data_IF_615612153507
#
_entry.id   IF_615612153507
#
_cell.length_a   1.000
_cell.length_b   1.000
_cell.length_c   1.000
_cell.angle_alpha   90.00
_cell.angle_beta   90.00
_cell.angle_gamma   90.00
#
_symmetry.space_group_name_H-M   'P 1'
#
loop_
_entity.id
_entity.type
_entity.pdbx_description
1 polymer ?
#
# COMPACT_ATOMS: atom_id res chain seq x y z
N UNK A 1 -5.36 9.32 1.13
CA UNK A 1 -6.01 8.95 2.11
C UNK A 1 -6.13 7.44 1.90
N UNK A 2 -5.86 6.69 2.88
CA UNK A 2 -5.42 5.33 3.27
C UNK A 2 -7.23 4.72 3.91
N UNK A 3 -7.24 3.41 3.23
CA UNK A 3 -8.17 3.14 3.64
C UNK A 3 -9.33 3.21 4.79
N UNK A 4 -10.23 3.35 5.56
CA UNK A 4 -11.13 3.58 6.87
C UNK A 4 -10.77 2.25 7.61
N UNK A 5 -10.63 1.37 7.31
CA UNK A 5 -10.33 0.41 7.80
C UNK A 5 -8.74 0.33 8.58
N UNK A 6 -8.09 0.66 7.51
CA UNK A 6 -6.39 0.86 7.50
C UNK A 6 -6.06 2.11 8.56
N UNK A 7 -6.90 2.97 8.51
CA UNK A 7 -7.04 4.32 9.37
C UNK A 7 -6.96 4.25 10.65
N UNK A 8 -8.26 2.82 10.88
CA UNK A 8 -8.68 2.57 12.93
C UNK A 8 -7.43 2.10 13.17
N UNK A 9 -6.93 0.69 12.40
CA UNK A 9 -5.72 -0.08 12.67
C UNK A 9 -4.27 1.03 12.75
N UNK A 10 -3.72 1.46 11.94
CA UNK A 10 -3.15 2.74 12.65
C UNK A 10 -3.02 3.64 13.10
N UNK A 11 -3.87 4.33 13.53
CA UNK A 11 -4.10 4.69 15.41
C UNK A 11 -3.64 4.19 16.29
N UNK A 12 -4.19 2.66 16.21
CA UNK A 12 -3.91 1.41 17.04
C UNK A 12 -2.68 1.51 16.85
N UNK A 13 -2.48 1.17 16.41
CA UNK A 13 -0.38 1.10 16.17
C UNK A 13 0.44 1.99 16.66
N UNK A 14 -0.20 3.26 16.32
CA UNK A 14 0.88 4.37 16.67
C UNK A 14 0.60 4.91 18.30
N UNK A 15 -0.86 4.32 18.59
CA UNK A 15 -1.07 4.30 20.08
C UNK A 15 -0.20 3.87 20.76
N UNK A 16 -0.70 2.27 20.57
CA UNK A 16 0.61 0.69 20.91
C UNK A 16 2.01 1.29 21.16
N UNK A 17 2.49 2.12 20.03
CA UNK A 17 4.23 2.32 20.08
C UNK A 17 4.41 3.68 20.63
N UNK A 18 3.68 4.38 20.98
CA UNK A 18 3.79 5.52 22.05
C UNK A 18 3.87 5.52 23.20
N UNK A 19 3.09 4.62 23.69
CA UNK A 19 2.34 3.95 24.71
C UNK A 19 3.25 2.80 25.44
N UNK A 20 4.42 2.56 24.66
CA UNK A 20 5.32 1.22 24.84
C UNK A 20 6.96 2.06 24.16
N UNK A 21 7.22 3.51 24.70
CA UNK A 21 8.66 3.59 23.72
C UNK A 21 9.57 2.99 23.87
N UNK A 22 9.80 2.14 24.78
CA UNK A 22 11.59 1.14 24.89
C UNK A 22 11.32 0.35 24.28
N UNK A 23 9.96 -0.03 23.65
CA UNK A 23 10.06 -1.27 22.72
C UNK A 23 10.03 -0.68 21.21
N UNK A 24 9.83 0.79 21.19
CA UNK A 24 10.16 1.12 19.54
C UNK A 24 11.60 2.14 19.54
N UNK A 25 11.99 2.46 20.68
CA UNK A 25 12.98 3.22 19.67
C UNK A 25 12.53 4.67 20.05
N UNK A 26 11.45 5.13 21.19
CA UNK A 26 11.13 6.58 21.09
C UNK A 26 11.32 7.39 21.51
N UNK A 27 11.79 8.62 22.04
CA UNK A 27 12.28 9.49 22.72
C UNK A 27 11.03 10.49 23.48
N UNK A 28 10.84 10.94 24.40
CA UNK A 28 9.70 11.93 25.32
C UNK A 28 10.50 12.83 25.20
N UNK A 29 10.22 14.15 25.45
CA UNK A 29 10.56 15.54 25.86
C UNK A 29 9.88 15.22 27.07
N UNK A 30 10.45 16.64 27.76
CA UNK A 30 9.53 17.22 29.16
C UNK A 30 8.34 17.40 28.95
N UNK A 31 7.63 17.68 27.89
CA UNK A 31 6.07 17.79 27.55
C UNK A 31 5.33 16.06 27.17
N UNK A 32 5.75 15.25 27.45
CA UNK A 32 5.52 13.75 26.46
C UNK A 32 5.19 13.88 25.18
N UNK A 33 5.93 14.77 24.37
CA UNK A 33 5.56 15.19 23.65
C UNK A 33 7.31 14.14 22.30
N UNK A 34 6.56 14.02 21.21
CA UNK A 34 8.02 12.61 20.65
C UNK A 34 8.09 13.16 19.46
N UNK A 35 8.56 13.08 18.08
CA UNK A 35 8.71 13.50 16.94
C UNK A 35 7.96 12.66 16.40
N UNK A 36 7.34 12.73 15.06
CA UNK A 36 6.17 11.82 14.41
C UNK A 36 7.02 10.93 13.39
N UNK A 37 8.34 11.34 13.17
CA UNK A 37 9.34 10.44 12.23
C UNK A 37 9.64 9.59 13.22
N UNK A 38 9.53 9.69 14.85
CA UNK A 38 10.08 8.68 15.87
C UNK A 38 9.40 7.55 15.44
N UNK A 39 7.80 7.86 15.88
CA UNK A 39 6.91 6.53 15.42
C UNK A 39 7.08 6.24 13.73
N UNK A 40 7.02 6.90 12.93
CA UNK A 40 6.72 6.56 11.91
C UNK A 40 7.54 5.47 11.14
N UNK A 41 8.77 5.91 11.67
CA UNK A 41 10.07 4.70 11.52
C UNK A 41 9.88 3.84 12.53
N UNK A 42 9.00 3.58 13.14
CA UNK A 42 8.93 2.42 14.58
C UNK A 42 7.61 1.63 13.92
N UNK A 43 6.76 2.29 12.79
CA UNK A 43 5.89 1.55 12.21
C UNK A 43 6.49 0.98 11.04
N UNK A 44 7.36 1.07 10.58
CA UNK A 44 8.41 0.75 9.21
C UNK A 44 9.30 -0.37 9.48
N UNK A 45 9.22 -0.95 10.91
CA UNK A 45 9.37 -2.07 11.50
C UNK A 45 8.49 -3.09 10.99
N UNK A 46 7.32 -2.76 10.92
CA UNK A 46 6.01 -4.06 10.86
C UNK A 46 5.72 -4.33 9.34
N UNK A 47 5.80 -5.48 9.13
CA UNK A 47 5.00 -5.81 7.95
C UNK A 47 3.79 -5.40 7.74
N UNK A 48 3.00 -5.13 8.73
CA UNK A 48 1.60 -4.16 8.16
C UNK A 48 1.86 -2.88 7.51
N UNK A 49 3.41 -2.18 8.14
CA UNK A 49 2.39 -0.22 7.94
C UNK A 49 4.33 0.16 7.11
N UNK A 50 4.97 -0.58 6.43
CA UNK A 50 5.93 -0.90 5.30
C UNK A 50 6.03 0.18 4.36
N UNK A 51 4.76 0.54 4.14
CA UNK A 51 4.12 0.67 2.72
C UNK A 51 3.42 2.56 3.24
N UNK A 52 3.35 2.59 4.16
CA UNK A 52 2.61 4.04 4.73
C UNK A 52 3.74 5.37 4.09
N UNK A 53 3.15 6.32 4.19
CA UNK A 53 4.48 7.25 4.12
C UNK A 53 4.14 8.31 5.50
N UNK A 54 5.09 9.13 5.57
CA UNK A 54 4.89 10.30 7.09
C UNK A 54 3.91 10.90 6.90
N UNK A 55 3.21 11.31 5.36
CA UNK A 55 2.03 12.27 5.58
C UNK A 55 0.45 11.25 5.39
N UNK A 56 0.71 9.99 5.43
CA UNK A 56 -0.10 9.05 5.59
C UNK A 56 -0.38 9.34 7.30
N UNK A 57 0.83 8.85 7.94
CA UNK A 57 0.48 8.73 9.29
C UNK A 57 0.17 10.34 10.18
N UNK A 58 0.86 11.57 9.77
CA UNK A 58 0.38 12.66 10.01
C UNK A 58 -0.95 13.03 9.55
N UNK A 59 -2.04 12.44 8.94
CA UNK A 59 -3.08 12.94 8.29
C UNK A 59 -3.78 12.04 9.16
N UNK A 60 -3.74 10.93 9.34
CA UNK A 60 -4.15 9.71 10.30
C UNK A 60 -4.11 10.63 12.18
N UNK A 61 -3.33 10.96 12.03
CA UNK A 61 -3.06 11.35 13.77
C UNK A 61 -4.06 12.60 13.72
N UNK A 62 -4.11 13.72 12.83
CA UNK A 62 -4.78 14.42 12.95
C UNK A 62 -6.35 14.30 12.70
N UNK A 63 -6.81 13.48 11.94
CA UNK A 63 -8.13 13.21 11.79
C UNK A 63 -8.50 12.46 12.67
N UNK A 64 -7.82 11.79 14.04
CA UNK A 64 -8.45 11.15 15.24
C UNK A 64 -7.84 12.02 16.71
N UNK A 65 -7.95 13.22 16.20
CA UNK A 65 -7.54 14.24 17.66
C UNK A 65 -6.81 14.12 18.32
N UNK A 66 -5.35 13.45 17.66
CA UNK A 66 -4.10 13.59 18.48
C UNK A 66 -3.79 14.94 19.01
N UNK A 67 -2.86 15.19 20.08
CA UNK A 67 -2.53 16.44 19.78
C UNK A 67 -1.21 17.05 19.43
N UNK A 68 -0.95 17.76 18.32
CA UNK A 68 0.07 18.06 17.41
C UNK A 68 0.34 18.58 17.87
N UNK A 69 1.95 19.46 17.37
CA UNK A 69 2.75 20.94 17.66
C UNK A 69 4.09 20.65 17.03
N UNK A 70 3.92 21.25 15.77
CA UNK A 70 4.64 21.41 14.31
C UNK A 70 5.08 19.85 14.16
N UNK A 71 6.17 19.09 13.82
CA UNK A 71 6.32 17.99 13.91
C UNK A 71 6.13 16.86 14.92
N UNK A 72 6.01 17.45 15.73
CA UNK A 72 5.68 16.14 17.20
C UNK A 72 4.03 15.91 17.55
N UNK A 73 4.04 14.92 17.97
CA UNK A 73 2.95 14.17 18.54
C UNK A 73 2.57 14.23 20.14
N UNK A 74 1.85 14.51 20.95
CA UNK A 74 1.81 14.16 22.37
C UNK A 74 1.13 12.53 22.49
N UNK A 75 2.00 12.35 23.34
CA UNK A 75 1.61 10.63 24.07
C UNK A 75 -0.01 10.69 24.55
N UNK A 76 -0.50 9.67 23.97
CA UNK A 76 -1.54 9.36 24.63
C UNK A 76 -1.59 8.53 26.45
N UNK A 77 -2.46 9.43 26.84
CA UNK A 77 -2.28 9.35 28.82
C UNK A 77 -1.74 7.30 28.84
N UNK A 78 -0.73 7.56 29.80
CA UNK A 78 -0.50 6.08 30.60
C UNK A 78 0.93 5.25 29.97
N UNK A 79 2.06 6.02 29.87
CA UNK A 79 2.96 5.39 29.78
C UNK A 79 3.02 4.22 30.31
N UNK A 80 3.72 2.90 29.76
CA UNK A 80 3.65 1.86 30.45
C UNK A 80 5.45 1.93 30.65
N UNK A 81 5.49 1.67 31.91
CA UNK A 81 7.24 1.79 32.60
C UNK A 81 7.86 0.79 31.57
N UNK A 82 9.51 0.51 32.05
CA UNK A 82 10.32 0.55 31.56
C UNK A 82 10.70 -1.20 31.93
N UNK A 83 10.52 -2.14 30.53
CA UNK A 83 10.95 -3.76 30.89
C UNK A 83 12.39 -3.61 30.21
N UNK A 84 13.04 -4.08 31.66
CA UNK A 84 14.31 -4.34 30.79
C UNK A 84 14.74 -5.61 30.34
N UNK A 85 15.23 -6.03 29.44
CA UNK A 85 15.04 -7.00 28.79
C UNK A 85 16.65 -7.13 27.87
N UNK A 86 17.61 -7.78 28.28
CA UNK A 86 18.64 -7.93 27.64
C UNK A 86 18.60 -8.70 26.65
N UNK A 87 18.93 -7.81 25.35
CA UNK A 87 18.50 -8.54 24.19
C UNK A 87 20.39 -8.49 23.57
N UNK A 88 20.56 -9.83 22.88
CA UNK A 88 21.67 -9.82 22.75
C UNK A 88 21.60 -9.03 21.44
N UNK A 89 22.73 -8.32 21.11
CA UNK A 89 22.65 -7.48 19.56
C UNK A 89 23.65 -8.33 18.91
N UNK A 90 22.75 -7.58 17.39
CA UNK A 90 23.16 -8.41 16.14
C UNK A 90 25.16 -8.50 15.92
N UNK A 91 25.45 -9.42 14.99
CA UNK A 91 26.88 -8.82 14.23
C UNK A 91 27.07 -7.38 14.07
N UNK A 92 25.93 -7.47 13.13
CA UNK A 92 25.65 -6.26 11.92
C UNK A 92 24.74 -5.17 12.29
N UNK A 93 24.43 -4.04 12.57
CA UNK A 93 23.80 -2.91 12.10
C UNK A 93 23.63 -1.97 11.15
N UNK A 94 22.23 -1.30 10.90
CA UNK A 94 22.33 -0.64 9.55
C UNK A 94 21.94 0.56 10.00
N UNK A 95 22.55 1.60 9.09
CA UNK A 95 22.32 2.92 9.32
C UNK A 95 22.19 3.83 7.81
N UNK A 96 20.67 4.26 8.06
CA UNK A 96 20.05 5.35 7.24
C UNK A 96 21.22 6.05 6.90
N UNK A 97 21.99 6.56 5.15
CA UNK A 97 22.63 7.53 5.38
C UNK A 97 22.61 8.45 5.69
N UNK A 98 21.65 9.47 5.80
CA UNK A 98 20.99 10.65 5.92
C UNK A 98 20.46 10.24 7.80
N UNK A 99 20.72 9.90 8.60
CA UNK A 99 21.05 10.01 9.86
C UNK A 99 22.05 10.25 10.76
N UNK A 100 23.23 10.81 9.98
CA UNK A 100 24.69 11.23 10.87
C UNK A 100 24.54 12.81 11.29
N UNK A 101 23.23 13.74 10.79
CA UNK A 101 23.33 15.22 11.16
C UNK A 101 22.01 15.15 12.40
N UNK A 102 21.91 15.17 13.51
CA UNK A 102 21.72 15.91 14.34
C UNK A 102 22.06 15.64 16.03
N UNK A 103 21.77 16.63 16.65
CA UNK A 103 22.17 16.26 18.14
C UNK A 103 20.95 15.21 18.95
N UNK A 104 20.98 14.24 18.79
CA UNK A 104 20.18 13.26 19.05
C UNK A 104 21.12 11.75 19.33
N UNK A 105 20.87 10.53 19.86
CA UNK A 105 20.94 9.25 19.78
C UNK A 105 20.93 8.72 18.86
N UNK A 106 21.17 7.94 17.78
CA UNK A 106 21.47 7.42 16.51
C UNK A 106 21.02 6.22 16.40
N UNK A 107 19.89 6.35 15.59
CA UNK A 107 18.95 5.05 15.50
C UNK A 107 19.50 4.08 14.13
N UNK A 108 19.56 2.67 14.72
CA UNK A 108 20.49 1.65 14.15
C UNK A 108 18.74 0.32 13.99
N UNK A 109 19.26 -0.18 12.35
CA UNK A 109 18.14 -0.95 12.51
C UNK A 109 19.13 -2.43 12.40
N UNK A 110 18.22 -3.59 12.87
CA UNK A 110 18.89 -5.04 12.52
C UNK A 110 18.13 -5.61 11.31
N UNK A 111 17.41 -4.84 10.60
CA UNK A 111 17.31 -5.09 9.23
C UNK A 111 17.73 -4.40 8.42
N UNK A 112 18.25 -4.64 7.22
CA UNK A 112 18.60 -3.62 6.19
C UNK A 112 17.39 -3.59 5.50
N UNK A 113 16.50 -3.74 5.08
CA UNK A 113 14.60 -3.38 4.75
C UNK A 113 14.63 -2.49 5.28
N UNK A 114 14.61 -2.51 6.70
CA UNK A 114 14.05 -1.30 7.40
C UNK A 114 14.51 0.14 7.26
N UNK A 115 16.05 -0.22 7.60
CA UNK A 115 16.73 0.76 7.36
C UNK A 115 17.28 1.20 5.64
N UNK A 116 16.55 0.70 4.69
CA UNK A 116 16.72 1.03 3.14
C UNK A 116 14.69 1.95 3.40
N UNK A 117 13.83 1.81 3.65
CA UNK A 117 13.03 1.92 3.92
C UNK A 117 12.85 3.55 4.42
N UNK A 118 13.70 2.97 5.57
CA UNK A 118 13.77 4.65 6.04
C UNK A 118 14.62 5.95 5.06
N UNK A 119 15.62 5.39 4.82
CA UNK A 119 16.27 5.98 4.09
C UNK A 119 15.61 6.73 2.30
N UNK A 120 14.77 5.82 1.87
CA UNK A 120 13.79 6.35 0.90
C UNK A 120 12.93 6.69 1.24
N UNK A 121 12.24 7.14 2.21
CA UNK A 121 10.98 7.76 2.73
C UNK A 121 12.39 9.13 3.35
N UNK A 122 13.33 9.38 3.75
CA UNK A 122 13.37 10.38 3.91
C UNK A 122 14.22 11.37 3.04
N UNK A 123 14.21 10.24 1.77
CA UNK A 123 15.18 11.07 0.53
C UNK A 123 13.96 11.65 -0.61
N UNK A 124 13.09 11.11 -0.28
CA UNK A 124 11.15 11.09 -1.04
C UNK A 124 11.88 10.41 -2.68
N UNK A 125 12.69 8.96 -2.44
CA UNK A 125 13.46 8.64 -3.29
C UNK A 125 13.68 7.13 -3.07
N UNK A 126 13.52 6.13 -3.26
CA UNK A 126 13.70 5.09 -2.66
C UNK A 126 15.11 4.63 -3.81
N UNK A 127 15.24 4.99 -4.90
CA UNK A 127 16.06 5.01 -6.25
C UNK A 127 17.96 5.40 -5.15
N UNK A 128 17.88 6.23 -4.70
CA UNK A 128 18.61 7.07 -4.20
C UNK A 128 18.72 6.37 -2.58
N UNK A 129 17.85 5.79 -2.00
CA UNK A 129 18.01 5.15 -0.63
C UNK A 129 19.54 4.43 -0.34
N UNK A 130 19.87 4.77 0.86
CA UNK A 130 21.50 4.47 0.78
C UNK A 130 21.40 4.16 2.55
N UNK A 131 22.64 2.92 2.62
CA UNK A 131 22.42 2.66 3.71
C UNK A 131 24.22 1.98 3.96
N UNK A 132 24.54 2.46 5.45
CA UNK A 132 25.74 2.23 6.05
C UNK A 132 25.67 0.82 6.83
N UNK A 133 26.28 -0.33 6.36
CA UNK A 133 26.37 -1.20 7.88
C UNK A 133 27.76 -1.02 8.63
N UNK A 134 27.46 -1.59 9.93
CA UNK A 134 28.38 -1.68 11.41
C UNK A 134 28.29 -2.48 11.80
N UNK A 135 29.96 -3.18 11.76
CA UNK A 135 30.15 -4.22 12.66
C UNK A 135 29.83 -3.85 13.91
N UNK A 136 29.28 -4.50 15.05
CA UNK A 136 28.63 -4.25 16.35
C UNK A 136 29.98 -4.51 16.95
N UNK A 137 31.19 -5.73 16.78
CA UNK A 137 31.96 -5.74 18.07
C UNK A 137 33.03 -5.07 17.24
N UNK A 138 33.25 -4.74 16.45
CA UNK A 138 34.24 -3.93 16.06
C UNK A 138 34.01 -2.31 16.27
N UNK A 139 32.42 -1.85 16.58
CA UNK A 139 32.31 -0.51 17.32
C UNK A 139 32.44 -0.39 18.52
N UNK A 140 31.77 -1.95 19.32
CA UNK A 140 31.94 -1.64 20.71
C UNK A 140 33.44 -1.81 21.23
N UNK A 141 34.27 -2.63 20.36
CA UNK A 141 35.77 -2.49 20.49
C UNK A 141 36.26 -1.13 20.54
N UNK A 142 35.76 -0.26 20.09
CA UNK A 142 36.76 1.14 19.70
C UNK A 142 35.54 1.93 20.59
N UNK A 143 34.48 1.71 21.75
CA UNK A 143 33.95 2.55 22.81
C UNK A 143 32.42 2.98 22.19
N UNK A 144 32.30 2.67 21.16
CA UNK A 144 30.31 3.09 21.04
C UNK A 144 29.91 2.15 22.02
N UNK A 145 28.72 2.56 22.50
CA UNK A 145 27.53 2.40 23.30
C UNK A 145 26.35 2.01 22.73
N UNK A 146 25.98 0.95 22.56
CA UNK A 146 24.55 0.30 22.17
C UNK A 146 23.92 -0.03 23.13
N UNK A 147 22.32 0.57 22.82
CA UNK A 147 21.27 0.60 23.51
C UNK A 147 19.98 -0.82 22.75
N UNK A 148 19.79 -1.87 22.66
CA UNK A 148 18.89 -2.28 22.60
C UNK A 148 17.69 -1.74 22.78
N UNK A 149 16.60 -1.30 21.74
CA UNK A 149 15.53 -1.37 22.10
C UNK A 149 14.47 -2.67 21.72
N UNK A 150 13.33 -2.75 21.55
CA UNK A 150 12.60 -3.42 20.89
C UNK A 150 12.70 -3.40 19.37
N UNK A 151 11.63 -4.27 18.50
CA UNK A 151 11.36 -4.10 17.19
C UNK A 151 12.77 -3.65 16.03
N UNK A 152 13.46 -4.45 16.77
CA UNK A 152 14.97 -4.24 15.93
C UNK A 152 15.25 -2.81 16.05
N UNK A 153 14.98 -1.86 16.97
CA UNK A 153 15.83 -0.29 16.74
C UNK A 153 16.86 -0.83 17.74
N UNK A 154 18.06 0.17 17.72
CA UNK A 154 19.03 -0.12 18.50
C UNK A 154 19.54 1.88 18.37
N UNK A 155 19.91 2.01 19.68
CA UNK A 155 20.40 3.23 19.87
C UNK A 155 21.96 3.21 20.16
N UNK A 156 22.84 4.14 19.19
CA UNK A 156 23.81 4.15 19.44
C UNK A 156 24.25 5.63 20.56
N UNK A 157 24.63 5.73 21.10
CA UNK A 157 25.23 7.02 22.19
C UNK A 157 26.71 7.12 21.99
N UNK A 158 26.74 8.18 22.21
CA UNK A 158 28.78 8.55 21.98
C UNK A 158 29.32 8.05 21.00
N UNK A 159 28.72 8.81 19.67
CA UNK A 159 29.36 8.94 18.12
C UNK A 159 30.72 9.68 18.69
N UNK A 160 31.47 9.71 19.74
CA UNK A 160 32.40 10.75 19.58
C UNK A 160 33.25 11.33 18.03
N UNK A 161 33.28 12.73 17.89
CA UNK A 161 33.20 13.18 16.49
C UNK A 161 34.46 12.82 15.91
N UNK A 162 35.17 11.96 16.76
CA UNK A 162 36.92 11.49 16.09
C UNK A 162 36.95 9.76 16.29
N UNK A 163 35.40 9.49 16.50
CA UNK A 163 36.01 7.84 16.29
C UNK A 163 35.27 7.45 15.09
N UNK A 164 36.87 6.57 14.16
CA UNK A 164 36.36 6.57 13.28
C UNK A 164 35.64 5.18 13.44
N UNK A 165 34.29 5.22 12.77
CA UNK A 165 33.38 4.23 12.81
C UNK A 165 33.66 3.37 11.62
N UNK A 166 33.94 2.04 12.12
CA UNK A 166 33.90 1.31 10.74
C UNK A 166 32.78 1.06 9.73
N UNK A 167 32.32 2.29 8.90
CA UNK A 167 31.18 2.24 8.36
C UNK A 167 31.62 1.36 6.97
N UNK A 168 30.61 0.46 6.65
CA UNK A 168 31.01 -0.06 5.22
C UNK A 168 29.54 0.38 4.23
N UNK A 169 29.96 0.96 3.23
CA UNK A 169 28.68 1.28 2.52
C UNK A 169 28.22 -0.01 1.87
N UNK A 170 26.56 -0.03 1.95
CA UNK A 170 26.15 -1.40 1.82
C UNK A 170 25.70 -0.98 0.45
N UNK A 171 26.14 -1.97 -0.57
CA UNK A 171 25.67 -2.21 -2.01
C UNK A 171 24.82 -2.32 -2.05
N UNK A 172 23.64 -1.81 -2.42
CA UNK A 172 21.74 -2.26 -2.15
C UNK A 172 22.19 -2.91 -3.69
N UNK A 173 21.91 -4.60 -3.60
CA UNK A 173 21.57 -4.94 -5.11
C UNK A 173 19.97 -4.54 -5.40
N UNK A 174 20.29 -3.71 -6.56
CA UNK A 174 18.85 -3.16 -7.32
C UNK A 174 17.66 -3.83 -7.15
N UNK A 175 17.77 -5.81 -6.87
CA UNK A 175 17.18 -5.96 -6.83
C UNK A 175 16.07 -6.64 -5.50
N UNK A 176 16.60 -6.31 -4.40
CA UNK A 176 16.42 -5.62 -3.03
C UNK A 176 15.50 -4.72 -3.09
N UNK A 177 15.87 -3.87 -3.96
CA UNK A 177 15.00 -2.24 -3.77
C UNK A 177 13.88 -2.77 -4.58
N UNK A 178 13.76 -3.45 -5.85
CA UNK A 178 12.38 -3.59 -6.75
C UNK A 178 11.85 -4.59 -6.12
N UNK A 179 11.85 -5.41 -5.41
CA UNK A 179 11.06 -6.18 -4.63
C UNK A 179 10.18 -5.79 -3.67
N UNK A 180 11.03 -5.02 -2.72
CA UNK A 180 10.44 -3.81 -2.01
C UNK A 180 9.19 -2.91 -2.32
N UNK A 181 9.58 -2.01 -3.37
CA UNK A 181 8.86 -1.12 -3.83
C UNK A 181 8.07 -2.07 -4.64
N UNK A 182 7.86 -3.22 -4.97
CA UNK A 182 6.78 -4.07 -5.57
C UNK A 182 6.04 -3.93 -4.44
N UNK A 183 6.20 -4.39 -3.36
CA UNK A 183 5.43 -4.86 -2.48
C UNK A 183 4.69 -3.33 -1.71
N UNK A 184 5.50 -2.24 -1.61
CA UNK A 184 4.59 -1.26 -1.28
C UNK A 184 3.64 -0.61 -2.47
N UNK A 185 4.27 -0.91 -3.88
CA UNK A 185 2.93 -0.57 -5.01
C UNK A 185 1.92 -1.84 -4.57
N UNK A 186 2.24 -3.02 -4.42
CA UNK A 186 0.45 -3.44 -4.05
C UNK A 186 -0.41 -2.91 -2.79
N UNK A 187 0.32 -2.74 -2.26
CA UNK A 187 -0.19 -1.96 -0.88
C UNK A 187 -0.88 -0.88 -0.68
N UNK A 188 -0.35 0.21 -2.04
CA UNK A 188 -0.59 1.25 -2.04
C UNK A 188 -2.12 1.20 -2.83
N UNK A 189 -2.25 -0.06 -4.09
CA UNK A 189 -2.52 -0.07 -4.69
C UNK A 189 -4.27 -0.32 -4.28
N UNK A 190 -3.83 -1.04 -3.21
CA UNK A 190 -5.53 -1.76 -2.60
C UNK A 190 -5.54 -0.78 -1.01
N UNK A 191 -4.57 -0.11 -0.20
CA UNK A 191 -5.18 0.71 0.93
C UNK A 191 -5.11 2.18 0.59
N UNK A 192 -4.75 2.94 -0.40
CA UNK A 192 -4.99 4.04 -0.77
C UNK A 192 -6.71 4.17 -1.72
N UNK A 193 -7.03 5.03 -1.21
CA UNK A 193 -8.02 5.61 -1.81
C UNK A 193 -8.10 6.82 -2.83
N UNK A 194 -7.20 7.73 -2.57
CA UNK A 194 -6.61 8.35 -3.66
C UNK A 194 -6.11 8.17 -4.97
N UNK A 195 -7.11 8.19 -6.22
CA UNK A 195 -7.10 7.82 -7.01
C UNK A 195 -5.99 7.83 -8.11
N UNK A 196 -5.41 9.19 -8.11
CA UNK A 196 -4.17 9.29 -8.39
C UNK A 196 -2.97 8.46 -8.13
N UNK A 197 -3.02 8.15 -6.96
CA UNK A 197 -1.67 7.84 -6.02
C UNK A 197 -1.83 5.73 -6.67
N UNK A 198 -3.80 5.29 -6.43
CA UNK A 198 -3.95 4.40 -6.93
C UNK A 198 -3.68 3.96 -8.47
N UNK A 199 -3.58 5.05 -8.89
CA UNK A 199 -3.25 4.58 -10.82
C UNK A 199 -1.92 4.92 -10.97
N UNK A 200 -1.23 5.15 -10.09
CA UNK A 200 0.68 5.37 -10.11
C UNK A 200 0.54 4.06 -9.79
N UNK A 201 0.89 3.08 -8.62
CA UNK A 201 0.90 2.12 -7.96
C UNK A 201 0.54 0.82 -9.26
N UNK A 202 -0.76 1.19 -9.70
CA UNK A 202 -1.23 0.09 -10.97
C UNK A 202 -0.23 0.10 -11.85
N UNK A 203 -0.27 1.16 -12.41
CA UNK A 203 0.82 1.93 -13.40
C UNK A 203 2.16 0.69 -13.40
N UNK A 204 2.53 1.16 -12.02
CA UNK A 204 3.77 0.77 -12.03
C UNK A 204 3.77 -0.84 -11.49
N UNK A 205 3.32 -1.41 -11.35
CA UNK A 205 2.56 -2.95 -11.24
C UNK A 205 2.70 -3.65 -12.39
N UNK A 206 1.88 -3.30 -13.46
CA UNK A 206 1.58 -3.90 -14.74
C UNK A 206 2.78 -3.32 -15.57
N UNK A 207 3.51 -2.64 -15.58
CA UNK A 207 4.92 -2.23 -16.10
C UNK A 207 5.81 -3.22 -15.66
N UNK A 208 6.14 -3.84 -14.09
CA UNK A 208 7.31 -4.42 -14.05
C UNK A 208 6.94 -5.48 -13.78
N UNK A 209 5.75 -5.99 -14.03
CA UNK A 209 5.24 -7.48 -13.55
C UNK A 209 4.36 -8.12 -14.74
N UNK A 210 4.40 -9.36 -14.82
CA UNK A 210 3.41 -10.25 -15.62
C UNK A 210 2.14 -9.84 -15.14
N UNK A 211 1.17 -9.54 -16.49
CA UNK A 211 0.06 -9.16 -15.89
C UNK A 211 -0.73 -9.99 -15.04
N UNK A 212 -0.27 -11.68 -15.54
CA UNK A 212 -1.24 -12.76 -14.60
C UNK A 212 -1.00 -12.89 -13.33
N UNK A 213 0.75 -11.79 -12.86
CA UNK A 213 0.99 -12.06 -11.57
C UNK A 213 -0.16 -11.27 -10.51
N UNK A 214 0.07 -9.66 -11.46
CA UNK A 214 -0.51 -8.72 -11.16
C UNK A 214 -2.21 -9.05 -10.61
N UNK A 215 -2.93 -9.61 -11.47
CA UNK A 215 -4.13 -10.07 -11.38
C UNK A 215 -4.71 -10.94 -9.71
N UNK A 216 -3.19 -12.25 -9.83
CA UNK A 216 -3.70 -12.85 -9.16
C UNK A 216 -3.05 -12.51 -7.71
N UNK A 217 -2.50 -11.33 -7.42
CA UNK A 217 -2.62 -10.88 -6.09
C UNK A 217 -3.59 -10.57 -6.30
N UNK A 218 -4.05 -9.57 -7.24
CA UNK A 218 -5.19 -8.68 -6.49
C UNK A 218 -6.66 -9.19 -6.02
N UNK A 219 -6.73 -10.88 -6.92
CA UNK A 219 -7.58 -10.79 -6.89
C UNK A 219 -8.09 -11.65 -5.21
N UNK A 220 -6.88 -12.15 -4.79
CA UNK A 220 -6.94 -12.16 -3.32
C UNK A 220 -7.84 -11.37 -2.05
N UNK A 221 -7.80 -10.41 -2.18
CA UNK A 221 -8.69 -8.81 -1.63
C UNK A 221 -9.97 -8.70 -1.89
N UNK A 222 -10.77 -9.75 -3.42
CA UNK A 222 -11.47 -9.59 -3.57
C UNK A 222 -12.36 -9.86 -2.35
N UNK A 223 -11.74 -10.62 -1.19
CA UNK A 223 -12.97 -11.49 -0.29
C UNK A 223 -11.97 -10.50 0.78
N UNK A 224 -11.85 -9.46 1.02
CA UNK A 224 -11.26 -8.51 2.21
C UNK A 224 -13.21 -8.03 2.38
N UNK A 225 -12.64 -8.17 4.10
CA UNK A 225 -14.14 -7.44 4.61
C UNK A 225 -14.10 -6.47 4.66
N UNK A 226 -13.19 -5.55 4.35
CA UNK A 226 -13.66 -4.08 3.73
C UNK A 226 -13.90 -3.25 2.65
N UNK A 227 -15.05 -3.13 2.07
CA UNK A 227 -15.51 -2.75 1.00
C UNK A 227 -14.68 -1.82 0.14
N UNK A 228 -14.25 -0.60 0.84
CA UNK A 228 -12.91 -0.31 0.22
C UNK A 228 -11.73 -0.47 -0.17
N UNK A 229 -11.45 -1.80 0.28
CA UNK A 229 -10.14 -2.39 -0.04
C UNK A 229 -10.78 -3.54 -1.16
N UNK A 230 -11.98 -3.71 -1.28
CA UNK A 230 -12.60 -4.66 -2.52
C UNK A 230 -12.79 -3.10 -3.88
N UNK A 231 -13.43 -2.44 -3.87
CA UNK A 231 -13.19 -1.17 -4.76
C UNK A 231 -12.03 -0.80 -5.02
N UNK A 232 -11.06 -0.81 -4.58
CA UNK A 232 -9.97 -0.61 -4.96
C UNK A 232 -9.26 -1.45 -5.65
N UNK A 233 -9.97 -2.68 -5.10
CA UNK A 233 -9.42 -4.10 -5.99
C UNK A 233 -10.00 -3.63 -7.56
N UNK A 234 -11.26 -3.69 -7.44
CA UNK A 234 -11.53 -3.72 -8.78
C UNK A 234 -11.81 -2.74 -9.88
N UNK A 235 -11.00 -1.20 -9.34
CA UNK A 235 -10.51 0.20 -9.96
C UNK A 235 -9.43 -0.56 -10.31
N UNK A 236 -8.32 -1.23 -9.82
CA UNK A 236 -7.07 -2.17 -10.07
C UNK A 236 -7.09 -2.83 -11.20
N UNK A 237 -8.42 -3.36 -11.32
CA UNK A 237 -8.28 -4.76 -12.47
C UNK A 237 -8.93 -3.76 -13.58
N UNK A 238 -9.60 -2.99 -13.08
CA UNK A 238 -10.20 -1.79 -14.67
C UNK A 238 -8.70 -1.75 -15.27
N UNK A 239 -7.74 -1.41 -14.49
CA UNK A 239 -6.88 -0.72 -14.95
C UNK A 239 -5.85 -0.58 -16.57
N UNK A 240 -5.83 -1.96 -16.80
CA UNK A 240 -5.09 -2.24 -17.77
C UNK A 240 -5.38 -2.03 -18.97
N UNK A 241 -6.53 -1.99 -19.17
CA UNK A 241 -7.48 -1.76 -20.52
C UNK A 241 -7.09 -0.21 -20.92
N UNK A 242 -7.20 0.82 -20.21
CA UNK A 242 -6.72 2.31 -20.33
C UNK A 242 -5.99 3.26 -19.66
N UNK A 243 -4.68 2.04 -18.63
CA UNK A 243 -4.02 2.90 -17.73
C UNK A 243 -4.61 3.65 -17.19
N UNK A 244 -6.10 3.91 -16.59
CA UNK A 244 -6.55 4.54 -15.45
C UNK A 244 -7.46 4.10 -14.53
N UNK A 245 -7.49 3.88 -13.72
CA UNK A 245 -8.59 3.65 -12.95
C UNK A 245 -10.16 4.46 -13.16
N UNK A 246 -11.34 3.28 -13.57
CA UNK A 246 -12.54 4.03 -13.80
C UNK A 246 -13.89 4.08 -12.60
N UNK A 247 -13.80 5.44 -11.62
CA UNK A 247 -14.51 4.97 -11.08
C UNK A 247 -16.41 4.97 -11.45
N UNK A 248 -17.32 4.93 -10.76
CA UNK A 248 -18.43 4.87 -11.47
C UNK A 248 -18.76 6.94 -11.36
N UNK A 249 -19.56 6.65 -12.68
CA UNK A 249 -20.54 8.22 -12.79
C UNK A 249 -19.29 9.32 -13.31
N UNK A 250 -18.10 8.27 -13.81
CA UNK A 250 -17.02 8.88 -14.90
C UNK A 250 -17.47 8.24 -16.41
N UNK A 251 -16.92 9.17 -17.55
CA UNK A 251 -17.20 8.68 -18.61
C UNK A 251 -16.01 7.63 -18.90
N UNK A 252 -15.93 6.68 -20.02
CA UNK A 252 -15.15 5.62 -20.36
C UNK A 252 -14.02 6.47 -21.19
N UNK A 253 -13.11 6.34 -20.84
CA UNK A 253 -11.40 7.17 -22.00
C UNK A 253 -12.20 6.37 -23.44
N UNK A 254 -11.62 7.80 -24.29
CA UNK A 254 -11.68 7.21 -25.30
C UNK A 254 -11.28 5.87 -26.66
N UNK A 255 -11.55 5.29 -27.35
CA UNK A 255 -10.95 4.14 -27.49
C UNK A 255 -9.10 4.33 -28.18
N UNK A 256 -8.77 5.74 -28.94
CA UNK A 256 -7.03 6.12 -29.13
C UNK A 256 -6.55 5.76 -27.93
N UNK A 257 -6.89 6.24 -26.54
CA UNK A 257 -6.66 5.78 -25.63
C UNK A 257 -6.33 4.47 -24.70
N UNK A 258 -6.53 3.77 -25.32
CA UNK A 258 -6.85 2.22 -25.41
C UNK A 258 -5.05 2.29 -25.52
N UNK A 259 -4.06 1.26 -24.76
CA UNK A 259 -3.04 0.68 -24.38
C UNK A 259 -3.47 -1.01 -25.12
N UNK A 260 -2.74 -0.97 -26.56
CA UNK A 260 -2.56 -2.39 -27.09
C UNK A 260 -2.74 -3.55 -26.01
N UNK A 261 -3.36 -4.39 -26.18
CA UNK A 261 -4.49 -4.98 -25.71
C UNK A 261 -4.05 -5.96 -24.36
N UNK A 262 -3.76 -5.16 -23.16
CA UNK A 262 -3.71 -5.81 -22.08
C UNK A 262 -4.87 -5.65 -21.32
N UNK A 263 -5.46 -6.57 -21.16
CA UNK A 263 -6.93 -7.11 -21.31
C UNK A 263 -7.09 -8.13 -19.74
N UNK A 264 -7.77 -8.34 -18.68
CA UNK A 264 -7.90 -9.36 -18.07
C UNK A 264 -8.15 -10.60 -18.76
N UNK A 265 -7.19 -12.03 -18.10
CA UNK A 265 -7.29 -12.95 -18.33
C UNK A 265 -8.62 -13.55 -17.95
N UNK A 266 -9.27 -14.77 -18.86
CA UNK A 266 -10.53 -15.08 -18.49
C UNK A 266 -11.05 -15.86 -17.41
N UNK A 267 -9.69 -16.35 -16.72
CA UNK A 267 -9.89 -16.91 -15.28
C UNK A 267 -10.13 -15.78 -14.08
N UNK A 268 -9.68 -14.57 -14.33
CA UNK A 268 -9.85 -13.34 -13.38
C UNK A 268 -11.15 -12.53 -13.71
N UNK A 269 -11.67 -12.90 -14.95
CA UNK A 269 -12.85 -12.63 -15.01
C UNK A 269 -13.80 -13.49 -14.63
N UNK A 270 -13.92 -14.59 -14.43
CA UNK A 270 -14.48 -15.76 -13.99
C UNK A 270 -14.36 -15.50 -12.78
N UNK A 271 -13.89 -15.20 -11.94
CA UNK A 271 -13.18 -14.98 -10.38
C UNK A 271 -14.65 -13.36 -10.34
N UNK A 272 -14.08 -12.95 -11.19
CA UNK A 272 -14.84 -11.38 -10.67
C UNK A 272 -16.30 -11.42 -10.81
N UNK A 273 -17.10 -12.28 -11.53
CA UNK A 273 -18.30 -12.61 -11.94
C UNK A 273 -18.88 -13.51 -10.53
N UNK A 274 -17.54 -14.24 -10.44
CA UNK A 274 -18.11 -15.18 -9.30
C UNK A 274 -18.67 -14.58 -7.91
N UNK A 275 -17.52 -13.21 -7.09
CA UNK A 275 -17.32 -12.86 -6.84
C UNK A 275 -18.71 -11.38 -6.24
N UNK A 276 -18.91 -10.72 -7.38
CA UNK A 276 -19.92 -10.15 -7.92
C UNK A 276 -21.64 -10.23 -7.48
N UNK A 277 -21.72 -11.88 -7.78
CA UNK A 277 -22.60 -12.58 -7.69
C UNK A 277 -23.44 -12.80 -5.94
N UNK A 278 -21.68 -12.60 -5.17
CA UNK A 278 -22.01 -12.93 -3.48
C UNK A 278 -21.52 -11.41 -2.77
N UNK A 279 -21.28 -10.40 -3.81
CA UNK A 279 -21.52 -9.17 -3.40
C UNK A 279 -22.67 -8.64 -2.62
N UNK A 280 -22.47 -8.07 -1.37
CA UNK A 280 -23.56 -7.36 -0.91
C UNK A 280 -23.76 -5.84 -0.53
N UNK A 281 -22.44 -5.42 -1.12
CA UNK A 281 -22.69 -3.71 -0.98
C UNK A 281 -22.82 -3.09 -2.36
N UNK A 282 -23.41 -2.39 -2.77
CA UNK A 282 -23.90 -1.54 -3.72
C UNK A 282 -22.57 -0.95 -4.88
N UNK A 283 -22.38 0.01 -3.47
CA UNK A 283 -20.76 0.34 -4.15
C UNK A 283 -19.75 -0.44 -4.86
N UNK A 284 -19.43 -1.53 -4.12
CA UNK A 284 -19.09 -2.64 -4.65
C UNK A 284 -18.81 -3.15 -5.78
N UNK A 285 -20.31 -3.66 -5.82
CA UNK A 285 -21.02 -3.55 -7.07
C UNK A 285 -20.58 -2.56 -8.65
N UNK A 286 -20.76 -1.64 -8.08
CA UNK A 286 -20.58 -0.28 -9.14
C UNK A 286 -19.36 0.04 -9.62
N UNK A 287 -18.01 -0.03 -9.00
CA UNK A 287 -16.97 -0.51 -9.30
C UNK A 287 -16.43 -1.69 -10.45
N UNK A 288 -17.39 -2.99 -9.98
CA UNK A 288 -17.47 -4.10 -10.51
C UNK A 288 -18.13 -4.36 -11.71
N UNK A 289 -19.19 -3.37 -11.89
CA UNK A 289 -20.02 -3.04 -13.30
C UNK A 289 -18.64 -2.35 -14.29
N UNK A 290 -18.25 -1.18 -13.69
CA UNK A 290 -17.32 -0.37 -14.28
C UNK A 290 -16.10 -1.13 -14.56
N UNK A 291 -15.21 -2.03 -14.25
CA UNK A 291 -14.80 -2.76 -14.65
C UNK A 291 -14.80 -3.96 -15.84
N UNK A 292 -16.11 -4.32 -16.01
CA UNK A 292 -16.72 -5.35 -16.91
C UNK A 292 -16.80 -4.50 -17.69
N UNK A 293 -17.14 -3.37 -18.11
CA UNK A 293 -17.65 -2.24 -19.23
C UNK A 293 -16.02 -1.93 -19.72
N UNK A 294 -14.92 -1.60 -18.95
CA UNK A 294 -13.62 -1.57 -19.59
C UNK A 294 -13.18 -2.75 -20.31
N UNK A 295 -13.55 -4.08 -19.46
CA UNK A 295 -13.20 -5.43 -20.42
C UNK A 295 -14.28 -5.67 -21.75
N UNK A 296 -14.98 -4.99 -21.75
CA UNK A 296 -16.27 -5.29 -22.82
C UNK A 296 -15.41 -3.98 -24.16
N UNK A 297 -15.29 -3.36 -23.62
CA UNK A 297 -14.71 -2.35 -24.80
C UNK A 297 -13.86 -3.04 -25.13
N UNK A 298 -13.08 -3.44 -25.09
CA UNK A 298 -11.62 -4.46 -25.47
C UNK A 298 -12.45 -5.70 -26.11
N UNK A 299 -13.03 -5.72 -26.29
CA UNK A 299 -14.14 -7.15 -27.04
C UNK A 299 -13.77 -8.50 -26.51
N UNK A 300 -13.21 -8.47 -25.05
CA UNK A 300 -13.05 -9.89 -24.72
C UNK A 300 -13.99 -10.47 -23.89
N UNK A 301 -15.06 -9.33 -23.39
CA UNK A 301 -16.14 -10.48 -23.19
C UNK A 301 -16.70 -11.06 -23.52
N UNK A 302 -16.98 -11.26 -25.06
CA UNK A 302 -17.25 -11.69 -26.52
C UNK A 302 -17.60 -13.42 -25.99
N UNK A 303 -16.64 -14.12 -25.21
CA UNK A 303 -16.27 -15.39 -25.26
C UNK A 303 -16.60 -16.03 -23.98
N UNK A 304 -17.20 -15.40 -23.03
CA UNK A 304 -17.80 -15.58 -21.59
C UNK A 304 -19.14 -14.48 -22.02
N UNK A 305 -19.58 -14.21 -23.02
CA UNK A 305 -20.57 -13.38 -22.87
C UNK A 305 -21.64 -13.78 -21.67
N UNK A 306 -22.55 -15.40 -22.04
CA UNK A 306 -23.30 -15.14 -21.50
C UNK A 306 -23.15 -15.27 -19.60
N UNK A 307 -21.74 -16.01 -19.22
CA UNK A 307 -22.36 -15.66 -17.84
C UNK A 307 -21.86 -14.18 -17.36
N UNK A 308 -21.16 -13.45 -18.00
CA UNK A 308 -21.32 -12.04 -18.34
C UNK A 308 -22.44 -11.64 -17.89
N UNK A 309 -23.67 -11.68 -18.98
CA UNK A 309 -24.80 -11.44 -19.04
C UNK A 309 -25.75 -12.42 -18.15
N UNK A 310 -26.05 -13.24 -17.68
CA UNK A 310 -26.77 -13.56 -16.09
C UNK A 310 -26.12 -13.17 -14.80
N UNK A 311 -24.85 -12.95 -14.57
CA UNK A 311 -24.01 -12.29 -13.70
C UNK A 311 -24.44 -10.82 -13.19
N UNK A 312 -24.49 -10.35 -14.42
CA UNK A 312 -24.94 -8.88 -14.66
C UNK A 312 -26.68 -8.34 -14.29
N UNK A 313 -27.63 -9.55 -14.91
CA UNK A 313 -29.16 -9.70 -14.66
C UNK A 313 -29.03 -10.29 -13.45
N UNK A 314 -28.47 -11.22 -12.59
CA UNK A 314 -28.13 -11.49 -10.92
C UNK A 314 -28.50 -10.28 -10.26
N UNK A 315 -27.25 -9.27 -10.72
CA UNK A 315 -26.91 -8.27 -9.50
C UNK A 315 -27.75 -7.08 -9.82
N UNK A 316 -28.27 -6.61 -11.39
CA UNK A 316 -28.94 -5.36 -11.46
C UNK A 316 -29.94 -4.99 -10.50
N UNK A 317 -30.38 -5.86 -9.65
CA UNK A 317 -31.67 -5.20 -8.59
C UNK A 317 -30.96 -4.63 -7.51
N UNK A 318 -29.47 -5.04 -7.44
CA UNK A 318 -28.56 -4.62 -6.00
C UNK A 318 -27.81 -3.29 -6.54
N UNK A 319 -27.95 -2.83 -7.43
CA UNK A 319 -27.07 -1.40 -7.85
C UNK A 319 -27.83 -0.52 -7.50
N UNK A 320 -27.48 0.75 -7.00
CA UNK A 320 -28.77 1.72 -6.64
C UNK A 320 -27.60 2.95 -7.55
N UNK A 321 -26.65 2.92 -8.00
CA UNK A 321 -25.84 4.45 -9.37
C UNK A 321 -26.80 3.82 -10.37
N UNK A 322 -27.32 5.50 -11.02
CA UNK A 322 -28.38 5.58 -11.91
C UNK A 322 -27.58 5.10 -13.22
N UNK A 323 -26.06 5.75 -13.05
CA UNK A 323 -25.54 5.53 -14.61
C UNK A 323 -24.36 4.63 -13.89
N UNK A 324 -24.39 3.58 -13.10
CA UNK A 324 -24.01 2.02 -13.40
C UNK A 324 -25.41 0.85 -13.71
N UNK A 325 -27.03 1.94 -13.31
CA UNK A 325 -28.08 0.92 -14.00
C UNK A 325 -28.11 0.97 -15.44
N UNK A 326 -27.51 2.13 -16.10
CA UNK A 326 -27.65 2.55 -17.48
C UNK A 326 -26.13 1.80 -17.90
N UNK A 327 -25.02 1.73 -17.78
CA UNK A 327 -24.32 0.93 -17.97
C UNK A 327 -24.50 -0.63 -17.94
N UNK A 328 -25.06 -1.60 -16.87
CA UNK A 328 -25.43 -2.59 -17.16
C UNK A 328 -26.52 -3.15 -18.34
N UNK A 329 -27.43 -1.59 -18.31
CA UNK A 329 -28.41 -2.72 -19.70
C UNK A 329 -27.62 -2.24 -21.22
N UNK A 330 -26.88 -1.06 -21.26
CA UNK A 330 -25.76 -0.79 -22.17
C UNK A 330 -25.19 -2.73 -22.27
N UNK A 331 -24.10 -3.03 -21.51
CA UNK A 331 -23.48 -3.74 -21.53
C UNK A 331 -24.28 -5.19 -21.99
N UNK A 332 -25.60 -5.12 -21.51
CA UNK A 332 -26.62 -6.30 -21.27
C UNK A 332 -26.72 -6.05 -23.14
N UNK A 333 -26.70 -5.19 -23.00
CA UNK A 333 -27.13 -4.86 -25.23
C UNK A 333 -26.19 -5.19 -25.83
N UNK A 334 -25.10 -4.65 -25.69
CA UNK A 334 -23.75 -5.29 -26.98
C UNK A 334 -23.13 -6.49 -26.81
N UNK A 335 -23.52 -7.16 -25.56
CA UNK A 335 -23.09 -8.54 -25.45
C UNK A 335 -24.38 -9.70 -26.03
N UNK A 336 -25.07 -8.99 -25.53
CA UNK A 336 -26.46 -10.39 -26.51
C UNK A 336 -26.27 -10.22 -27.79
N UNK A 337 -25.75 -11.32 -28.54
CA UNK A 337 -26.01 -11.50 -30.25
C UNK A 337 -27.24 -11.14 -30.91
N UNK A 338 -26.97 -10.03 -31.73
CA UNK A 338 -28.01 -9.55 -32.45
C UNK A 338 -29.00 -10.94 -33.08
N UNK A 339 -30.24 -11.19 -32.48
CA UNK A 339 -31.04 -12.27 -33.59
C UNK A 339 -30.69 -11.84 -34.96
N UNK A 340 -30.44 -12.88 -35.60
CA UNK A 340 -30.27 -12.70 -36.96
C UNK A 340 -31.70 -12.06 -37.32
N UNK A 341 -31.79 -10.63 -37.78
CA UNK A 341 -33.24 -10.92 -38.44
C UNK A 341 -33.48 -11.39 -38.79
N UNK A 342 -35.31 -12.54 -38.57
CA UNK A 342 -35.84 -12.81 -38.96
C UNK A 342 -36.37 -11.90 -40.01
N UNK A 343 -35.72 -11.79 -41.50
CA UNK A 343 -36.34 -11.50 -42.10
C UNK A 343 -37.66 -12.04 -42.86
N UNK A 344 -38.46 -11.37 -41.94
CA UNK A 344 -39.77 -10.96 -43.10
C UNK A 344 -39.27 -10.48 -44.15
N UNK A 345 -40.30 -11.33 -44.99
CA UNK A 345 -40.67 -11.53 -46.36
C UNK A 345 -40.13 -11.67 -47.79
N UNK A 346 -40.15 -12.69 -47.87
CA UNK A 346 -40.66 -13.13 -49.63
C UNK A 346 -40.86 -14.24 -49.35
N UNK A 347 -42.39 -15.06 -49.97
CA UNK A 347 -43.18 -14.36 -50.67
C UNK A 347 -44.37 -15.31 -50.85
#
# INVERSE_FOLDING_TARGET
MIVSSKSKELVHSAEFIMRNPHLYGISFDTQEMTFIREVFESLLTSEQWFWINIYDLTRVLEENEFKMADIKVQCPKNLHKKIERGKRLPEKLFLPSDAISGNGPVRLYEELKVALLISGHRRDDFERASVMQIDTNQAIARGLIFEPSGAGIVFARDMADDADIPLTFVKTENRILSELYIQIMFKESVYIEDHGHQSNACRYLYQHLPQEFVENELIRYLNDPDPDVRINVYASLGFPVYSVSIPPDKPMPPWDSLIEPVTLSCKTVGRLLKMMRQEKYPDVLDYAICTLKAQNYAGKLKNISQEVIRTVQEVASRIEGRQTIRDCENLLQRLTPEQPALHSEIG
#
